data_IF_345402394697
#
_entry.id   IF_345402394697
#
_cell.length_a   1.000
_cell.length_b   1.000
_cell.length_c   1.000
_cell.angle_alpha   90.00
_cell.angle_beta   90.00
_cell.angle_gamma   90.00
#
_symmetry.space_group_name_H-M   'P 1'
#
loop_
_entity.id
_entity.type
_entity.pdbx_description
1 polymer ?
#
# COMPACT_ATOMS: atom_id res chain seq x y z
N UNK A 1 -10.38 2.63 -17.41
CA UNK A 1 -11.02 3.62 -17.31
C UNK A 1 -9.59 5.30 -17.59
N UNK A 2 -10.06 6.09 -18.47
CA UNK A 2 -9.65 7.23 -19.23
C UNK A 2 -8.99 7.69 -17.75
N UNK A 3 -8.18 8.74 -18.43
CA UNK A 3 -7.76 9.78 -17.29
C UNK A 3 -6.67 9.37 -16.21
N UNK A 4 -5.75 8.44 -16.61
CA UNK A 4 -4.37 8.14 -16.37
C UNK A 4 -3.05 9.04 -17.07
N UNK A 5 -3.49 10.73 -16.53
CA UNK A 5 -2.47 11.75 -16.78
C UNK A 5 -1.59 11.21 -15.81
N UNK A 6 -0.86 10.37 -15.74
CA UNK A 6 0.22 9.82 -14.52
C UNK A 6 1.27 11.01 -14.58
N UNK A 7 1.27 12.07 -14.01
CA UNK A 7 2.71 13.07 -13.81
C UNK A 7 3.29 11.69 -13.27
N UNK A 8 4.28 11.72 -14.51
CA UNK A 8 5.55 10.98 -13.72
C UNK A 8 6.74 11.31 -13.19
N UNK A 9 5.85 11.06 -11.37
CA UNK A 9 6.78 11.13 -10.33
C UNK A 9 7.49 9.81 -11.00
N UNK A 10 9.11 10.14 -10.84
CA UNK A 10 10.04 9.15 -10.45
C UNK A 10 9.55 8.35 -9.21
N UNK A 11 8.79 6.85 -9.61
CA UNK A 11 8.50 6.08 -8.23
C UNK A 11 10.22 5.28 -8.42
N UNK A 12 10.46 5.69 -7.08
CA UNK A 12 11.74 5.42 -6.47
C UNK A 12 11.67 3.75 -6.10
N UNK A 13 12.66 2.89 -6.63
CA UNK A 13 12.78 1.82 -5.97
C UNK A 13 12.52 1.19 -4.82
N UNK A 14 11.47 0.41 -4.02
CA UNK A 14 11.04 0.35 -2.76
C UNK A 14 12.27 -1.16 -2.61
N UNK A 15 13.45 -0.91 -1.40
CA UNK A 15 14.00 -2.15 -1.78
C UNK A 15 12.79 -3.54 -0.47
N UNK A 16 13.21 -4.42 -0.82
CA UNK A 16 12.59 -5.51 0.24
C UNK A 16 13.72 -6.21 0.98
N UNK A 17 13.94 -6.60 2.10
CA UNK A 17 14.93 -7.27 2.85
C UNK A 17 14.78 -8.41 2.43
N UNK A 18 14.30 -9.31 1.57
CA UNK A 18 14.50 -10.31 0.32
C UNK A 18 16.05 -10.03 -0.58
N UNK A 19 16.30 -8.76 -0.12
CA UNK A 19 17.15 -8.44 -1.99
C UNK A 19 16.69 -7.75 -2.99
N UNK A 20 15.53 -8.17 -3.06
CA UNK A 20 14.65 -7.51 -4.49
C UNK A 20 14.24 -6.36 -4.09
N UNK A 21 13.37 -5.59 -5.39
CA UNK A 21 12.66 -4.23 -5.45
C UNK A 21 11.26 -4.28 -5.97
N UNK A 22 10.67 -3.84 -5.18
CA UNK A 22 8.90 -3.51 -5.54
C UNK A 22 7.98 -5.10 -5.29
N UNK A 23 8.81 -5.28 -4.12
CA UNK A 23 8.22 -6.62 -3.68
C UNK A 23 6.81 -6.25 -3.15
N UNK A 24 5.45 -6.75 -3.17
CA UNK A 24 4.52 -6.70 -2.94
C UNK A 24 4.21 -6.24 -1.34
N UNK A 25 5.25 -7.11 -0.64
CA UNK A 25 5.65 -6.46 1.22
C UNK A 25 6.19 -5.50 1.34
N UNK A 26 7.18 -4.38 0.56
CA UNK A 26 7.48 -3.34 0.31
C UNK A 26 6.48 -2.39 0.43
N UNK A 27 5.47 -2.39 -0.03
CA UNK A 27 4.14 -1.92 -0.09
C UNK A 27 2.87 -1.94 1.05
N UNK A 28 2.57 -3.37 1.26
CA UNK A 28 1.39 -3.45 2.27
C UNK A 28 1.88 -3.99 3.43
N UNK A 29 3.23 -4.05 3.82
CA UNK A 29 3.22 -4.51 4.96
C UNK A 29 2.90 -3.11 6.07
N UNK A 30 3.01 -2.69 7.08
CA UNK A 30 2.71 -2.09 8.12
C UNK A 30 4.02 -1.84 8.03
N UNK A 31 5.09 -1.79 8.11
CA UNK A 31 6.20 -1.24 7.92
C UNK A 31 6.89 -0.68 6.83
N UNK A 32 6.36 -1.42 6.07
CA UNK A 32 6.35 -0.87 4.27
C UNK A 32 5.62 0.30 4.08
N UNK A 33 4.23 0.56 4.85
CA UNK A 33 3.00 1.61 4.34
C UNK A 33 3.84 2.78 5.26
N UNK A 34 4.44 2.57 6.45
CA UNK A 34 4.96 3.65 7.67
C UNK A 34 6.43 4.35 6.58
N UNK A 35 7.39 2.96 6.41
CA UNK A 35 8.29 4.32 5.71
C UNK A 35 7.85 4.69 4.39
N UNK A 36 7.19 4.20 3.95
CA UNK A 36 6.67 4.80 2.78
C UNK A 36 5.82 6.42 2.67
N UNK A 37 5.20 6.89 3.59
CA UNK A 37 4.75 7.41 3.94
C UNK A 37 5.91 8.81 4.84
N UNK A 38 6.71 8.15 5.79
CA UNK A 38 8.09 8.71 6.11
C UNK A 38 8.42 7.78 7.72
N UNK A 39 9.87 7.82 7.47
CA UNK A 39 10.22 6.91 8.74
C UNK A 39 9.87 7.05 9.67
N UNK A 40 9.46 7.66 10.36
CA UNK A 40 9.08 7.83 11.74
C UNK A 40 7.68 7.72 12.14
N UNK A 41 6.88 7.67 10.80
CA UNK A 41 5.18 7.75 11.13
C UNK A 41 4.52 6.26 11.18
N UNK A 42 3.36 6.47 12.17
CA UNK A 42 2.58 5.45 12.98
C UNK A 42 1.36 4.87 12.16
N UNK A 43 1.44 3.61 11.36
CA UNK A 43 0.29 3.56 10.64
C UNK A 43 -0.90 3.98 11.10
N UNK A 44 -1.24 3.84 12.46
CA UNK A 44 -2.77 4.14 12.87
C UNK A 44 -3.00 5.95 12.81
N UNK A 45 -1.80 6.45 13.36
CA UNK A 45 -1.67 8.28 12.70
C UNK A 45 -1.71 8.41 11.37
N UNK A 46 -1.78 7.70 10.38
CA UNK A 46 -1.60 7.97 9.10
C UNK A 46 -2.71 7.98 8.48
N UNK A 47 -3.32 6.67 9.09
CA UNK A 47 -4.93 6.36 8.73
C UNK A 47 -5.58 7.29 9.51
N UNK A 48 -5.48 7.87 10.58
CA UNK A 48 -6.75 8.99 11.35
C UNK A 48 -6.22 10.43 10.51
N UNK A 49 -5.18 10.64 10.24
CA UNK A 49 -4.80 11.96 9.19
C UNK A 49 -5.91 11.68 8.03
N UNK A 50 -5.64 10.58 7.31
CA UNK A 50 -6.39 10.34 5.88
C UNK A 50 -7.78 10.56 5.89
N UNK A 51 -8.09 9.66 7.40
CA UNK A 51 -9.92 9.84 7.92
C UNK A 51 -10.12 11.27 8.07
N UNK A 52 -9.29 12.29 9.14
CA UNK A 52 -9.78 13.65 9.33
C UNK A 52 -9.22 14.52 7.80
N UNK A 53 -9.24 13.83 6.79
CA UNK A 53 -9.16 14.70 5.27
C UNK A 53 -7.44 15.02 5.10
N UNK A 54 -6.80 15.30 6.04
CA UNK A 54 -5.29 15.40 5.23
C UNK A 54 -4.84 15.09 3.76
N UNK A 55 -4.87 15.70 2.98
CA UNK A 55 -4.53 15.71 1.37
C UNK A 55 -3.07 14.49 0.91
N UNK A 56 -1.76 14.51 2.00
CA UNK A 56 -1.16 13.96 1.68
C UNK A 56 -1.38 12.08 2.59
N UNK A 57 -2.45 12.03 3.41
CA UNK A 57 -2.30 10.97 4.27
C UNK A 57 -3.30 10.03 3.13
N UNK A 58 -4.30 11.05 2.78
CA UNK A 58 -5.30 10.47 1.57
C UNK A 58 -4.74 9.99 0.17
N UNK A 59 -4.22 11.27 -0.70
CA UNK A 59 -3.20 10.24 -1.15
C UNK A 59 -2.18 8.76 -1.43
N UNK A 60 -1.26 9.02 0.33
CA UNK A 60 -0.87 7.76 0.34
C UNK A 60 -1.55 6.52 0.77
N UNK A 61 -2.98 6.37 1.19
CA UNK A 61 -3.87 5.79 1.41
C UNK A 61 -4.42 5.34 -0.45
N UNK A 62 -4.50 6.01 -0.87
CA UNK A 62 -5.47 5.69 -2.03
C UNK A 62 -4.23 5.08 -2.69
N UNK A 63 -2.72 5.63 -3.00
CA UNK A 63 -1.51 4.38 -3.39
C UNK A 63 -1.60 3.24 -3.06
N UNK A 64 -1.85 3.07 -1.36
CA UNK A 64 -1.60 1.51 -0.76
C UNK A 64 -2.90 0.64 -1.45
N UNK A 65 -3.95 1.36 -1.31
CA UNK A 65 -5.37 0.83 -1.63
C UNK A 65 -4.82 0.06 -3.50
N UNK A 66 -4.38 1.06 -3.94
CA UNK A 66 -4.51 0.95 -5.53
C UNK A 66 -3.03 -0.58 -5.63
N UNK A 67 -2.28 -0.35 -4.87
CA UNK A 67 -1.46 -1.61 -4.62
C UNK A 67 -1.79 -2.47 -4.00
N UNK A 68 -2.65 -2.89 -2.37
CA UNK A 68 -3.39 -3.65 -2.89
C UNK A 68 -4.41 -4.87 -3.28
N UNK A 69 -4.96 -3.67 -4.20
CA UNK A 69 -6.15 -3.95 -5.64
C UNK A 69 -5.54 -4.73 -6.17
N UNK A 70 -4.27 -4.34 -6.96
CA UNK A 70 -3.35 -5.09 -7.91
C UNK A 70 -3.12 -6.27 -7.63
N UNK A 71 -2.36 -6.53 -6.00
CA UNK A 71 -1.72 -7.53 -5.99
C UNK A 71 -2.73 -8.50 -5.27
N UNK A 72 -4.08 -8.34 -4.65
CA UNK A 72 -4.55 -9.12 -4.73
C UNK A 72 -5.78 -9.98 -5.81
N UNK A 73 -5.47 -8.64 -6.82
CA UNK A 73 -6.50 -9.37 -8.25
C UNK A 73 -5.39 -10.79 -8.77
N UNK A 74 -4.17 -10.54 -8.42
CA UNK A 74 -2.84 -11.20 -9.16
C UNK A 74 -3.42 -12.42 -8.18
N UNK A 75 -3.07 -12.31 -7.28
CA UNK A 75 -3.57 -14.28 -6.61
C UNK A 75 -5.01 -14.59 -6.92
N UNK A 76 -5.75 -13.48 -6.85
CA UNK A 76 -7.19 -14.16 -7.16
C UNK A 76 -7.50 -14.79 -8.65
N UNK A 77 -6.65 -14.41 -9.29
CA UNK A 77 -6.90 -14.89 -10.89
C UNK A 77 -5.97 -16.07 -11.30
N UNK A 78 -5.01 -16.42 -10.26
CA UNK A 78 -4.09 -17.31 -10.32
C UNK A 78 -4.94 -18.69 -9.22
N UNK A 79 -5.10 -18.52 -8.19
CA UNK A 79 -5.75 -19.61 -7.38
C UNK A 79 -6.82 -19.45 -7.19
N UNK A 80 -8.25 -18.96 -8.01
CA UNK A 80 -9.20 -18.46 -7.38
C UNK A 80 -10.14 -19.50 -6.10
N UNK A 81 -9.39 -18.61 -4.60
CA UNK A 81 -10.00 -18.90 -3.93
C UNK A 81 -11.41 -18.20 -3.60
N UNK A 82 -12.14 -19.18 -2.99
CA UNK A 82 -13.86 -18.87 -2.57
C UNK A 82 -13.88 -17.92 -1.02
N UNK A 83 -12.43 -17.53 -0.28
CA UNK A 83 -12.11 -17.09 0.66
C UNK A 83 -11.03 -16.67 0.54
N UNK A 84 -10.76 -14.89 1.22
CA UNK A 84 -9.26 -14.42 1.57
C UNK A 84 -9.80 -13.90 2.62
N UNK A 85 -8.84 -14.27 3.47
CA UNK A 85 -8.62 -14.14 5.39
C UNK A 85 -7.63 -12.82 5.05
N UNK A 86 -7.86 -12.07 5.68
CA UNK A 86 -6.55 -10.98 6.39
C UNK A 86 -6.31 -10.84 7.33
N UNK A 87 -4.98 -10.80 7.50
CA UNK A 87 -4.48 -10.72 9.00
C UNK A 87 -3.60 -9.44 9.11
N UNK A 88 -2.97 -9.57 10.34
CA UNK A 88 -1.64 -8.58 10.68
C UNK A 88 -2.08 -7.33 11.47
N UNK A 89 -1.41 -6.46 11.88
CA UNK A 89 -1.61 -5.88 12.45
C UNK A 89 -2.19 -4.21 11.97
N UNK A 90 -1.76 -4.10 10.35
CA UNK A 90 -2.46 -3.16 9.93
C UNK A 90 -3.82 -3.91 9.53
N UNK A 91 -4.07 -4.47 9.70
CA UNK A 91 -5.70 -5.37 9.66
C UNK A 91 -6.79 -4.39 10.38
N UNK A 92 -6.28 -4.51 11.75
CA UNK A 92 -6.71 -3.84 12.98
C UNK A 92 -6.98 -1.80 12.71
N UNK A 93 -6.28 -1.17 11.97
CA UNK A 93 -6.07 0.11 12.01
C UNK A 93 -7.16 0.82 11.15
#
# INVERSE_FOLDING_TARGET
VPERKLSMQFVLPQPCYCGKTNCIESFLSGTGFARRYGEQARAEAIVAAAQNGDPRALAHWRHFIDAFARSLASVINILDPQVIVLGGGLSNV
#
